data_IF_548278132804
#
_entry.id   IF_548278132804
#
_cell.length_a   1.000
_cell.length_b   1.000
_cell.length_c   1.000
_cell.angle_alpha   90.00
_cell.angle_beta   90.00
_cell.angle_gamma   90.00
#
_symmetry.space_group_name_H-M   'P 1'
#
loop_
_entity.id
_entity.type
_entity.pdbx_description
1 polymer ?
#
# COMPACT_ATOMS: atom_id res chain seq x y z
N UNK A 1 35.76 -0.33 -34.61
CA UNK A 1 36.56 -0.89 -35.00
C UNK A 1 37.89 -0.68 -34.10
N UNK A 2 38.84 -1.30 -34.06
CA UNK A 2 40.07 -1.09 -33.25
C UNK A 2 39.76 -0.55 -31.63
N UNK A 3 40.62 -1.04 -30.70
CA UNK A 3 41.54 -2.22 -30.62
C UNK A 3 42.19 -2.68 -29.33
N UNK A 4 42.21 -4.06 -28.96
CA UNK A 4 43.53 -4.19 -28.36
C UNK A 4 43.28 -4.39 -26.90
N UNK A 5 43.16 -5.18 -26.28
CA UNK A 5 44.20 -6.50 -25.97
C UNK A 5 45.00 -6.24 -24.55
N UNK A 6 44.85 -6.99 -23.38
CA UNK A 6 45.17 -8.21 -23.27
C UNK A 6 45.02 -7.95 -21.42
N UNK A 7 44.46 -9.36 -21.26
CA UNK A 7 45.17 -10.49 -21.23
C UNK A 7 46.74 -10.10 -20.27
N UNK A 8 46.35 -10.06 -18.82
CA UNK A 8 47.60 -10.47 -17.31
C UNK A 8 46.75 -11.44 -16.72
N UNK A 9 46.52 -12.74 -16.44
CA UNK A 9 47.53 -13.89 -15.75
C UNK A 9 47.19 -13.81 -14.68
N UNK A 10 46.54 -14.94 -14.08
CA UNK A 10 47.16 -15.97 -13.07
C UNK A 10 47.92 -15.14 -11.69
N UNK A 11 47.16 -15.64 -11.07
CA UNK A 11 47.48 -16.84 -9.66
C UNK A 11 48.51 -16.10 -8.72
N UNK A 12 48.38 -16.84 -7.21
CA UNK A 12 49.33 -16.95 -6.17
C UNK A 12 49.55 -15.64 -5.07
N UNK A 13 48.62 -15.36 -4.12
CA UNK A 13 49.32 -15.39 -3.14
C UNK A 13 48.51 -15.26 -1.73
N UNK A 14 47.71 -15.98 -1.25
CA UNK A 14 47.93 -16.57 -0.01
C UNK A 14 47.61 -15.61 1.20
N UNK A 15 46.79 -16.13 1.80
CA UNK A 15 46.66 -15.73 3.17
C UNK A 15 47.00 -14.68 3.99
N UNK A 16 45.51 -15.06 4.53
CA UNK A 16 45.52 -14.25 5.78
C UNK A 16 44.04 -14.05 6.06
N UNK A 17 42.53 -15.07 7.14
CA UNK A 17 41.69 -14.31 7.69
C UNK A 17 42.04 -13.26 8.65
N UNK A 18 40.89 -12.78 9.02
CA UNK A 18 40.09 -12.74 10.23
C UNK A 18 38.73 -12.40 9.82
N UNK A 19 38.00 -13.43 10.36
CA UNK A 19 37.24 -13.24 11.52
C UNK A 19 37.04 -12.69 12.02
N UNK A 20 35.42 -11.84 11.83
CA UNK A 20 35.20 -10.63 12.38
C UNK A 20 34.74 -9.22 12.06
N UNK A 21 33.77 -8.78 11.44
CA UNK A 21 33.11 -7.42 11.65
C UNK A 21 31.90 -7.65 10.64
N UNK A 22 30.80 -7.19 11.16
CA UNK A 22 29.89 -6.81 10.01
C UNK A 22 29.20 -7.80 9.70
N UNK A 23 27.25 -8.59 9.49
CA UNK A 23 26.77 -7.36 9.60
C UNK A 23 25.75 -7.68 10.27
N UNK A 24 24.91 -6.76 11.04
CA UNK A 24 23.55 -6.79 11.80
C UNK A 24 22.72 -7.22 10.46
N UNK A 25 22.63 -8.93 11.31
CA UNK A 25 20.82 -9.35 10.06
C UNK A 25 20.06 -8.10 10.67
N UNK A 26 19.78 -6.78 10.47
CA UNK A 26 18.32 -6.26 10.48
C UNK A 26 17.51 -7.39 9.85
N UNK A 27 16.53 -7.61 10.79
CA UNK A 27 15.12 -8.59 10.37
C UNK A 27 14.75 -7.61 9.50
N UNK A 28 15.17 -7.43 8.19
CA UNK A 28 14.31 -6.53 7.20
C UNK A 28 12.96 -7.12 7.61
N UNK A 29 11.97 -6.29 7.68
CA UNK A 29 10.35 -6.40 7.66
C UNK A 29 10.12 -6.54 6.02
N UNK A 30 9.88 -7.90 5.81
CA UNK A 30 9.21 -7.82 4.62
C UNK A 30 7.78 -7.80 4.48
N UNK A 31 7.60 -6.83 4.43
CA UNK A 31 6.05 -6.13 4.12
C UNK A 31 5.69 -6.75 2.90
N UNK A 32 5.65 -8.07 2.43
CA UNK A 32 5.02 -8.54 1.33
C UNK A 32 3.97 -7.83 0.66
N UNK A 33 4.26 -6.94 0.09
CA UNK A 33 3.44 -5.29 -0.88
C UNK A 33 3.74 -5.65 -2.07
N UNK A 34 3.55 -6.46 -2.89
CA UNK A 34 3.18 -6.68 -4.22
C UNK A 34 1.46 -7.27 -4.27
N UNK A 35 0.65 -5.98 -3.63
CA UNK A 35 -1.00 -6.63 -3.52
C UNK A 35 -1.56 -5.94 -4.96
N UNK A 36 -1.92 -6.52 -5.84
CA UNK A 36 -2.46 -6.47 -7.20
C UNK A 36 -4.02 -5.55 -6.52
N UNK A 37 -4.15 -4.46 -7.04
CA UNK A 37 -5.62 -3.98 -6.81
C UNK A 37 -6.85 -4.78 -6.69
N UNK A 38 -6.99 -5.88 -6.78
CA UNK A 38 -8.25 -6.69 -6.83
C UNK A 38 -8.14 -8.03 -6.02
N UNK A 39 -7.73 -7.70 -4.63
CA UNK A 39 -8.14 -8.29 -3.67
C UNK A 39 -9.38 -8.23 -2.79
N UNK A 40 -10.98 -9.07 -3.36
CA UNK A 40 -11.58 -8.53 -2.52
C UNK A 40 -12.72 -8.43 -1.36
N UNK A 41 -10.97 -9.08 -0.30
CA UNK A 41 -11.04 -8.98 0.82
C UNK A 41 -10.66 -7.86 1.75
N UNK A 42 -10.30 -6.80 0.67
CA UNK A 42 -9.58 -5.62 1.29
C UNK A 42 -10.82 -4.78 1.02
N UNK A 43 -11.89 -4.51 0.37
CA UNK A 43 -12.95 -3.91 0.31
C UNK A 43 -14.03 -4.27 1.70
N UNK A 44 -13.94 -5.74 1.76
CA UNK A 44 -15.03 -6.02 2.65
C UNK A 44 -14.54 -5.52 4.41
N UNK A 45 -13.53 -5.21 4.73
CA UNK A 45 -12.56 -4.20 5.61
C UNK A 45 -12.69 -2.83 5.44
N UNK A 46 -13.83 -2.04 4.69
CA UNK A 46 -13.57 -0.48 5.19
C UNK A 46 -14.86 -0.29 5.68
N UNK A 47 -14.07 0.24 7.19
CA UNK A 47 -14.88 1.06 8.06
C UNK A 47 -15.17 2.12 8.38
N UNK A 48 -16.22 2.73 8.77
CA UNK A 48 -15.99 3.99 8.70
C UNK A 48 -14.89 4.79 9.76
N UNK A 49 -14.33 5.71 9.46
CA UNK A 49 -13.69 6.01 10.16
C UNK A 49 -14.29 6.65 11.88
N UNK A 50 -15.86 6.89 12.02
CA UNK A 50 -16.27 7.66 13.31
C UNK A 50 -16.86 6.38 13.73
N UNK A 51 -18.18 5.59 13.18
CA UNK A 51 -19.20 4.47 13.67
C UNK A 51 -17.96 3.29 13.79
N UNK A 52 -17.18 3.01 13.00
CA UNK A 52 -16.25 2.04 12.63
C UNK A 52 -17.34 0.26 12.06
N UNK A 53 -18.49 1.41 11.98
CA UNK A 53 -19.12 0.26 11.23
C UNK A 53 -18.87 -0.60 9.48
N UNK A 54 -19.46 -1.21 8.58
CA UNK A 54 -19.22 -1.27 7.33
C UNK A 54 -19.51 -0.05 6.74
N UNK A 55 -18.87 -0.06 5.40
CA UNK A 55 -19.00 1.22 4.27
C UNK A 55 -19.80 -0.05 3.26
N UNK A 56 -20.88 1.00 2.65
CA UNK A 56 -21.82 0.58 1.03
C UNK A 56 -21.23 1.72 0.12
N UNK A 57 -20.74 0.61 -0.82
CA UNK A 57 -20.22 1.74 -1.85
C UNK A 57 -21.18 1.80 -2.73
N UNK A 58 -21.72 3.33 -3.61
CA UNK A 58 -22.35 3.88 -4.40
C UNK A 58 -22.06 3.95 -5.55
N UNK A 59 -22.43 3.47 -6.64
CA UNK A 59 -20.80 3.53 -7.90
C UNK A 59 -22.11 4.73 -8.42
N UNK A 60 -23.47 5.13 -8.48
CA UNK A 60 -23.99 6.19 -9.46
C UNK A 60 -23.15 7.28 -8.90
N UNK A 61 -22.73 7.47 -7.12
CA UNK A 61 -21.79 8.63 -6.75
C UNK A 61 -19.97 8.76 -6.56
N UNK A 62 -20.16 7.47 -6.84
CA UNK A 62 -18.66 7.22 -6.47
C UNK A 62 -18.21 7.31 -5.20
N UNK A 63 -18.93 7.30 -4.34
CA UNK A 63 -18.71 7.73 -2.30
C UNK A 63 -19.30 6.23 -1.83
N UNK A 64 -18.83 6.58 -0.86
CA UNK A 64 -18.39 5.14 0.12
C UNK A 64 -19.77 5.39 1.52
N UNK A 65 -20.87 4.87 1.22
CA UNK A 65 -22.01 5.66 2.13
C UNK A 65 -22.11 4.88 3.71
N UNK A 66 -21.63 5.12 4.44
CA UNK A 66 -22.35 4.95 6.37
C UNK A 66 -24.02 5.15 6.28
N UNK A 67 -24.95 3.83 6.45
CA UNK A 67 -26.15 3.48 6.64
C UNK A 67 -26.31 4.22 8.08
N UNK A 68 -25.38 4.08 9.42
CA UNK A 68 -25.73 4.37 10.68
C UNK A 68 -25.84 5.46 10.78
N UNK A 69 -24.67 6.20 10.80
CA UNK A 69 -24.65 7.84 10.57
C UNK A 69 -24.73 9.08 9.50
N UNK A 70 -25.76 8.20 8.38
CA UNK A 70 -25.91 8.54 6.91
C UNK A 70 -24.75 10.13 6.79
N UNK A 71 -23.37 9.40 6.16
CA UNK A 71 -22.75 10.14 5.91
C UNK A 71 -21.77 9.65 4.82
N UNK A 72 -21.83 10.67 3.35
CA UNK A 72 -21.20 9.62 2.59
C UNK A 72 -19.34 10.37 2.52
N UNK A 73 -18.56 9.54 1.88
CA UNK A 73 -17.55 9.50 1.85
C UNK A 73 -16.97 9.84 -0.04
N UNK A 74 -15.99 10.79 -0.37
CA UNK A 74 -16.05 10.60 -1.49
C UNK A 74 -14.82 9.83 -1.79
N UNK A 75 -14.82 9.43 -2.88
CA UNK A 75 -13.79 9.03 -3.98
C UNK A 75 -13.02 9.84 -4.86
N UNK A 76 -11.80 9.84 -4.96
CA UNK A 76 -10.81 10.96 -5.59
C UNK A 76 -10.06 9.95 -5.96
N UNK A 77 -9.21 9.67 -7.40
CA UNK A 77 -8.54 9.31 -8.09
C UNK A 77 -8.58 7.93 -7.93
N UNK A 78 -9.63 7.01 -7.49
CA UNK A 78 -10.14 5.75 -7.27
C UNK A 78 -9.04 5.19 -6.02
N UNK A 79 -9.02 6.65 -4.93
CA UNK A 79 -8.48 6.53 -3.56
C UNK A 79 -9.81 7.10 -2.68
N UNK A 80 -10.18 6.42 -1.97
CA UNK A 80 -11.68 6.63 -0.61
C UNK A 80 -11.00 7.88 0.09
N UNK A 81 -11.29 8.79 0.20
CA UNK A 81 -11.51 9.71 1.53
C UNK A 81 -11.84 9.73 2.89
N UNK A 82 -11.52 8.99 3.66
CA UNK A 82 -12.05 8.57 4.57
C UNK A 82 -11.62 9.53 6.12
N UNK A 83 -11.83 11.11 5.78
CA UNK A 83 -11.16 11.76 6.23
C UNK A 83 -12.99 12.37 6.99
N UNK A 84 -13.07 12.36 8.63
CA UNK A 84 -14.46 12.98 9.18
C UNK A 84 -15.33 14.45 8.67
N UNK A 85 -14.07 14.72 8.26
CA UNK A 85 -13.79 16.71 8.10
C UNK A 85 -14.42 16.79 6.95
N UNK A 86 -14.71 15.65 5.61
CA UNK A 86 -14.53 15.45 4.33
C UNK A 86 -15.81 14.79 4.06
N UNK A 87 -16.65 13.91 5.01
CA UNK A 87 -18.05 13.38 4.89
C UNK A 87 -18.71 14.27 5.10
N UNK A 88 -19.75 14.25 4.06
CA UNK A 88 -20.88 14.85 4.20
C UNK A 88 -22.32 13.98 4.32
N UNK A 89 -22.70 14.89 5.25
CA UNK A 89 -24.09 14.30 5.91
C UNK A 89 -24.95 13.98 4.57
N UNK A 90 -25.81 12.98 4.76
CA UNK A 90 -27.08 12.91 3.69
C UNK A 90 -28.26 13.07 4.46
N UNK A 91 -29.22 13.88 3.64
CA UNK A 91 -30.48 13.75 4.60
C UNK A 91 -31.59 12.90 3.96
N UNK A 92 -32.28 12.57 4.32
CA UNK A 92 -33.32 10.99 4.08
C UNK A 92 -33.95 11.57 2.49
N UNK A 93 -34.42 12.43 2.66
CA UNK A 93 -35.20 13.23 1.08
C UNK A 93 -33.90 12.75 -0.13
N UNK A 94 -32.90 12.96 0.13
CA UNK A 94 -31.80 12.65 -1.00
C UNK A 94 -31.95 11.03 -1.03
N UNK A 95 -32.24 10.44 -1.60
CA UNK A 95 -32.28 8.70 -1.42
C UNK A 95 -31.28 8.56 -2.47
N UNK A 96 -30.19 7.95 -1.86
CA UNK A 96 -28.68 7.92 -2.36
C UNK A 96 -28.82 6.16 -2.53
#
# INVERSE_FOLDING_TARGET
>A
MCQSHKMFTRAVLAWRRPLGAALLRGRTIHSSSTATLQDETVLERLVCPISKLPLEYLPAHGVLFCREIRVAYPIRHGIPILVPTEGRIVPDDEGL
#
